data_IF_360395908919
#
_entry.id   IF_360395908919
#
_cell.length_a   1.000
_cell.length_b   1.000
_cell.length_c   1.000
_cell.angle_alpha   90.00
_cell.angle_beta   90.00
_cell.angle_gamma   90.00
#
_symmetry.space_group_name_H-M   'P 1'
#
loop_
_entity.id
_entity.type
_entity.pdbx_description
1 polymer ?
#
# COMPACT_ATOMS: atom_id res chain seq x y z
N UNK A 1 -3.40 30.14 -14.91
CA UNK A 1 -4.27 30.19 -13.69
C UNK A 1 -3.85 30.25 -12.27
N UNK A 2 -4.25 30.63 -11.79
CA UNK A 2 -4.49 31.28 -10.02
C UNK A 2 -4.87 29.97 -8.89
N UNK A 3 -4.14 29.64 -7.76
CA UNK A 3 -4.96 28.64 -6.82
C UNK A 3 -4.58 29.02 -5.60
N UNK A 4 -5.70 29.16 -4.89
CA UNK A 4 -6.00 29.59 -3.66
C UNK A 4 -5.95 27.87 -2.91
N UNK A 5 -5.24 28.32 -1.48
CA UNK A 5 -5.35 27.09 -0.76
C UNK A 5 -5.99 27.82 0.17
N UNK A 6 -7.09 26.98 1.03
CA UNK A 6 -7.97 27.03 2.12
C UNK A 6 -6.87 25.80 3.66
N UNK A 7 -7.02 26.48 4.45
CA UNK A 7 -5.69 25.94 5.25
C UNK A 7 -6.95 26.32 6.95
N UNK A 8 -7.00 25.88 7.44
CA UNK A 8 -7.77 26.32 9.39
C UNK A 8 -9.04 26.87 8.77
N UNK A 9 -9.52 26.85 8.22
CA UNK A 9 -10.85 27.59 7.91
C UNK A 9 -10.67 28.79 6.90
N UNK A 10 -9.36 29.59 6.68
CA UNK A 10 -8.84 30.82 5.94
C UNK A 10 -8.25 30.52 4.78
N UNK A 11 -8.50 31.38 3.87
CA UNK A 11 -8.20 31.77 2.24
C UNK A 11 -6.78 32.05 2.84
N UNK A 12 -5.42 31.79 2.47
CA UNK A 12 -4.08 32.17 1.90
C UNK A 12 -4.45 32.68 0.57
N UNK A 13 -3.72 33.46 0.55
CA UNK A 13 -3.27 34.36 -0.16
C UNK A 13 -3.01 33.92 -1.87
N UNK A 14 -4.31 34.01 -3.24
CA UNK A 14 -4.46 33.81 -4.18
C UNK A 14 -2.76 33.96 -4.62
N UNK A 15 -1.90 32.66 -5.31
CA UNK A 15 -0.79 32.44 -6.05
C UNK A 15 -0.86 31.87 -7.43
N UNK A 16 -0.12 32.60 -8.37
CA UNK A 16 0.03 32.10 -9.79
C UNK A 16 0.51 30.58 -9.44
N UNK A 17 -0.14 29.81 -10.58
CA UNK A 17 0.28 28.44 -10.59
C UNK A 17 1.54 27.92 -11.24
N UNK A 18 2.12 28.95 -12.15
CA UNK A 18 3.56 28.71 -12.53
C UNK A 18 4.49 29.55 -11.37
N UNK A 19 4.01 29.94 -10.29
CA UNK A 19 4.97 30.28 -9.49
C UNK A 19 4.88 28.94 -8.10
N UNK A 20 4.73 27.65 -8.16
CA UNK A 20 3.91 26.87 -7.23
C UNK A 20 4.61 25.89 -8.01
N UNK A 21 5.16 24.89 -7.15
CA UNK A 21 5.26 23.41 -7.28
C UNK A 21 4.41 22.72 -6.43
N UNK A 22 4.41 21.41 -6.72
CA UNK A 22 4.14 20.40 -5.46
C UNK A 22 4.20 20.76 -4.18
N UNK A 23 5.62 21.02 -3.82
CA UNK A 23 6.32 21.01 -2.59
C UNK A 23 5.36 22.18 -2.01
N UNK A 24 5.77 23.67 -2.31
CA UNK A 24 5.33 24.72 -1.73
C UNK A 24 3.61 25.06 -1.88
N UNK A 25 3.07 24.17 -2.77
CA UNK A 25 1.83 24.07 -2.11
C UNK A 25 1.07 23.17 -1.79
N UNK A 26 1.99 22.14 -1.05
CA UNK A 26 1.65 21.54 -0.14
C UNK A 26 1.93 21.71 1.54
N UNK A 27 3.33 22.99 1.14
CA UNK A 27 3.58 23.97 2.42
C UNK A 27 2.46 25.27 2.83
N UNK A 28 1.89 25.27 1.90
CA UNK A 28 0.55 26.32 1.73
C UNK A 28 -0.39 25.84 2.51
N UNK A 29 -0.61 24.55 2.37
CA UNK A 29 -1.53 23.83 2.56
C UNK A 29 -1.52 23.00 3.93
N UNK A 30 -0.66 23.31 4.43
CA UNK A 30 0.11 22.48 5.85
C UNK A 30 -0.15 23.57 6.61
N UNK A 31 0.89 24.93 6.31
CA UNK A 31 1.30 25.67 7.52
C UNK A 31 3.48 25.67 7.82
N UNK A 32 3.83 24.36 7.63
CA UNK A 32 5.03 23.84 7.67
C UNK A 32 5.33 23.17 6.26
N UNK A 33 7.11 23.34 6.55
CA UNK A 33 7.51 22.59 5.03
C UNK A 33 7.46 20.85 5.22
N UNK A 34 7.13 20.09 4.28
CA UNK A 34 7.12 18.83 4.25
C UNK A 34 8.71 18.99 3.68
N UNK A 35 9.81 18.79 3.95
CA UNK A 35 10.68 18.26 3.62
C UNK A 35 10.54 16.75 3.44
N UNK A 36 10.87 16.71 2.24
CA UNK A 36 10.40 15.53 1.01
C UNK A 36 9.38 14.22 1.54
N UNK A 37 8.10 14.92 0.90
CA UNK A 37 6.96 14.01 0.92
C UNK A 37 6.93 12.68 0.60
N UNK A 38 7.99 11.76 -0.31
CA UNK A 38 8.19 10.61 -0.83
C UNK A 38 9.72 10.80 -0.34
N UNK A 39 9.97 9.34 0.73
CA UNK A 39 11.43 8.96 1.05
C UNK A 39 12.45 8.97 0.44
N UNK A 40 13.40 9.53 0.38
CA UNK A 40 14.62 9.10 -0.43
C UNK A 40 14.73 7.47 -0.66
N UNK A 41 15.11 7.20 -1.88
CA UNK A 41 15.12 5.48 -2.41
C UNK A 41 16.74 5.52 -1.87
N UNK A 42 16.71 4.21 -1.08
CA UNK A 42 18.00 3.51 -0.81
C UNK A 42 18.66 2.59 -1.67
N UNK A 43 19.89 2.80 -1.84
CA UNK A 43 20.15 1.97 -3.46
C UNK A 43 20.25 0.34 -3.07
N UNK A 44 19.13 -0.12 -3.47
CA UNK A 44 19.20 -1.56 -3.36
C UNK A 44 20.30 -2.37 -3.90
N UNK A 45 21.67 -3.00 -3.14
CA UNK A 45 22.61 -3.73 -3.38
C UNK A 45 22.47 -5.26 -3.85
N UNK A 46 21.64 -5.54 -3.98
CA UNK A 46 21.28 -6.96 -4.39
C UNK A 46 19.43 -7.20 -4.22
N UNK A 47 18.82 -7.39 -5.50
CA UNK A 47 17.31 -8.36 -5.38
C UNK A 47 17.51 -9.79 -5.48
N UNK A 48 17.01 -10.77 -4.58
CA UNK A 48 16.59 -11.65 -3.91
C UNK A 48 15.34 -12.27 -4.73
N UNK A 49 14.96 -13.20 -5.63
CA UNK A 49 13.69 -13.40 -5.66
C UNK A 49 12.80 -14.06 -4.87
N UNK A 50 11.80 -13.06 -4.13
CA UNK A 50 11.28 -13.32 -3.02
C UNK A 50 9.88 -13.94 -3.40
N UNK A 51 9.14 -14.00 -4.76
CA UNK A 51 7.86 -14.19 -5.21
C UNK A 51 7.92 -14.34 -6.68
N UNK A 52 7.09 -15.13 -6.71
CA UNK A 52 7.44 -15.63 -8.54
C UNK A 52 6.22 -15.21 -9.07
N UNK A 53 5.00 -14.81 -9.56
CA UNK A 53 3.92 -14.97 -10.09
C UNK A 53 3.93 -15.46 -11.23
N UNK A 54 3.24 -16.75 -11.46
CA UNK A 54 3.18 -17.56 -12.94
C UNK A 54 2.05 -17.61 -13.37
N UNK A 55 1.32 -17.02 -14.65
CA UNK A 55 0.12 -17.31 -15.56
C UNK A 55 -0.96 -16.88 -14.65
N UNK A 56 -0.82 -16.31 -13.51
CA UNK A 56 -1.84 -15.88 -12.53
C UNK A 56 -3.24 -15.34 -13.09
N UNK A 57 -4.34 -15.77 -13.15
CA UNK A 57 -5.69 -15.48 -13.63
C UNK A 57 -6.93 -14.97 -12.83
N UNK A 58 -6.52 -13.67 -11.73
CA UNK A 58 -7.94 -13.44 -11.17
C UNK A 58 -9.21 -13.69 -12.23
N UNK A 59 -10.37 -13.69 -11.20
CA UNK A 59 -11.84 -13.75 -11.95
C UNK A 59 -12.19 -12.25 -12.01
N UNK A 60 -12.21 -11.84 -13.16
CA UNK A 60 -12.59 -10.60 -13.60
C UNK A 60 -11.49 -9.87 -14.42
N UNK A 61 -9.64 -10.52 -14.82
CA UNK A 61 -9.14 -10.20 -15.58
C UNK A 61 -9.67 -11.00 -17.14
N UNK A 62 -8.88 -10.26 -18.23
CA UNK A 62 -8.72 -10.53 -19.90
C UNK A 62 -7.72 -11.25 -19.91
N UNK A 63 -6.64 -11.41 -19.56
CA UNK A 63 -5.56 -12.25 -19.55
C UNK A 63 -4.49 -12.32 -18.06
N UNK A 64 -3.85 -13.86 -18.30
CA UNK A 64 -3.14 -13.65 -16.89
C UNK A 64 -1.97 -12.90 -16.69
N UNK A 65 -1.20 -13.32 -15.39
CA UNK A 65 -0.23 -12.39 -15.24
C UNK A 65 0.78 -12.81 -15.09
N UNK A 66 1.93 -12.09 -15.51
CA UNK A 66 3.64 -12.81 -14.97
C UNK A 66 4.38 -11.95 -14.41
N UNK A 67 4.98 -11.95 -13.31
CA UNK A 67 6.27 -10.82 -12.63
C UNK A 67 6.69 -11.32 -11.25
N UNK A 68 7.83 -10.76 -10.98
CA UNK A 68 8.90 -11.19 -9.95
C UNK A 68 8.64 -10.18 -8.99
N UNK A 69 8.64 -10.22 -7.97
CA UNK A 69 8.78 -9.40 -6.62
C UNK A 69 10.12 -9.83 -5.82
N UNK A 70 10.90 -8.78 -6.05
CA UNK A 70 12.57 -8.46 -5.51
C UNK A 70 11.82 -8.33 -3.42
N UNK A 71 13.24 -9.37 -2.34
CA UNK A 71 13.07 -8.93 -1.29
C UNK A 71 13.41 -7.32 -1.50
N UNK A 72 12.78 -6.65 0.20
CA UNK A 72 13.14 -4.89 0.03
C UNK A 72 13.00 -4.40 -1.09
N UNK A 73 12.15 -4.72 -2.07
CA UNK A 73 11.32 -4.09 -3.40
C UNK A 73 10.11 -2.76 -3.28
N UNK A 74 10.08 -2.22 -3.50
CA UNK A 74 8.83 -1.67 -3.53
C UNK A 74 8.32 -1.95 -4.77
N UNK A 75 7.07 -2.52 -5.47
CA UNK A 75 6.78 -2.86 -6.74
C UNK A 75 5.13 -2.11 -6.83
N UNK A 76 5.22 -1.08 -7.59
CA UNK A 76 3.82 -0.47 -8.56
C UNK A 76 3.55 -0.91 -9.37
N UNK A 77 2.18 -1.21 -8.69
CA UNK A 77 1.13 -2.10 -9.76
C UNK A 77 0.27 -0.63 -10.08
N UNK A 78 0.25 -0.04 -11.78
CA UNK A 78 0.16 1.26 -12.21
C UNK A 78 -1.20 1.17 -13.42
N UNK A 79 -2.93 1.29 -13.11
CA UNK A 79 -3.42 0.95 -13.94
C UNK A 79 -4.58 1.88 -13.40
N UNK A 80 -5.59 2.00 -14.62
CA UNK A 80 -6.83 2.90 -14.30
C UNK A 80 -7.79 2.07 -13.29
N UNK A 81 -8.92 2.84 -13.12
CA UNK A 81 -9.44 2.22 -11.98
C UNK A 81 -10.69 0.76 -12.74
N UNK A 82 -10.47 -0.39 -12.30
CA UNK A 82 -10.79 -1.40 -12.94
C UNK A 82 -10.19 -2.19 -13.90
N UNK A 83 -8.64 -1.46 -14.19
CA UNK A 83 -7.55 -2.39 -14.82
C UNK A 83 -7.14 -3.70 -14.20
N UNK A 84 -7.81 -4.45 -13.26
CA UNK A 84 -7.31 -5.48 -12.43
C UNK A 84 -5.92 -5.71 -11.54
N UNK A 85 -5.57 -4.71 -11.12
CA UNK A 85 -4.28 -3.86 -10.42
C UNK A 85 -4.83 -4.50 -8.51
N UNK A 86 -6.15 -4.52 -8.14
CA UNK A 86 -6.61 -4.38 -6.65
C UNK A 86 -7.13 -5.98 -7.14
N UNK A 87 -7.31 -6.41 -8.01
CA UNK A 87 -7.93 -8.06 -7.96
C UNK A 87 -6.76 -8.79 -7.84
N UNK A 88 -5.62 -8.32 -8.49
CA UNK A 88 -4.02 -9.06 -9.14
C UNK A 88 -3.69 -9.62 -7.31
N UNK A 89 -3.84 -8.00 -6.48
CA UNK A 89 -3.38 -8.31 -5.12
C UNK A 89 -4.04 -8.94 -4.28
N UNK A 90 -5.59 -9.06 -4.18
CA UNK A 90 -6.57 -9.55 -3.70
C UNK A 90 -6.42 -10.96 -3.86
N UNK A 91 -6.03 -11.77 -5.08
CA UNK A 91 -6.02 -12.53 -5.42
C UNK A 91 -4.43 -13.71 -4.79
N UNK A 92 -3.19 -12.71 -4.93
CA UNK A 92 -2.33 -12.98 -3.67
C UNK A 92 -2.05 -13.59 -2.73
N UNK A 93 -3.17 -12.48 -2.23
CA UNK A 93 -3.53 -13.20 -0.72
C UNK A 93 -4.98 -13.67 -0.40
N UNK A 94 -5.34 -13.97 -1.68
CA UNK A 94 -6.29 -15.34 -1.39
C UNK A 94 -7.48 -15.20 -0.89
N UNK A 95 -7.62 -13.46 -1.24
CA UNK A 95 -9.16 -12.69 -0.86
C UNK A 95 -9.82 -12.83 -2.10
N UNK A 96 -9.49 -13.05 -3.46
CA UNK A 96 -10.36 -12.70 -4.59
C UNK A 96 -10.04 -14.20 -5.23
N UNK A 97 -10.97 -14.57 -6.25
CA UNK A 97 -10.58 -16.05 -6.61
C UNK A 97 -9.99 -16.16 -8.09
N UNK A 98 -9.46 -17.42 -8.75
CA UNK A 98 -8.37 -17.41 -9.54
C UNK A 98 -8.41 -18.25 -10.59
N UNK A 99 -9.09 -17.85 -11.80
CA UNK A 99 -8.87 -19.35 -12.81
C UNK A 99 -7.53 -20.19 -12.99
N UNK A 100 -6.73 -19.93 -12.93
CA UNK A 100 -5.56 -20.22 -13.04
C UNK A 100 -4.47 -19.56 -13.14
N UNK A 101 -3.08 -20.41 -12.55
CA UNK A 101 -1.37 -19.77 -12.16
C UNK A 101 -0.94 -20.13 -10.69
N UNK A 102 0.18 -19.70 -10.47
CA UNK A 102 1.14 -20.04 -9.88
C UNK A 102 1.62 -19.37 -8.92
N UNK A 103 2.14 -19.36 -7.51
CA UNK A 103 2.36 -17.87 -6.91
C UNK A 103 3.43 -19.16 -5.88
N UNK A 104 4.81 -18.83 -6.26
CA UNK A 104 5.90 -19.10 -5.79
C UNK A 104 6.39 -18.70 -4.27
N UNK A 105 6.84 -19.16 -3.57
CA UNK A 105 7.39 -17.69 -2.24
C UNK A 105 8.38 -18.45 -1.77
N UNK A 106 9.71 -18.01 -2.36
CA UNK A 106 10.99 -18.34 -1.46
C UNK A 106 10.85 -20.01 -1.90
N UNK A 107 10.84 -20.76 -3.16
CA UNK A 107 11.05 -21.67 -3.91
C UNK A 107 10.09 -22.94 -3.60
N UNK A 108 8.48 -22.70 -2.97
CA UNK A 108 7.26 -22.71 -2.87
C UNK A 108 6.06 -22.70 -3.35
N UNK A 109 5.49 -23.43 -3.72
CA UNK A 109 4.25 -23.22 -4.09
C UNK A 109 3.24 -22.61 -3.41
N UNK A 110 3.05 -21.72 -3.45
CA UNK A 110 2.22 -20.33 -2.33
C UNK A 110 1.10 -20.03 -2.44
N UNK A 111 0.47 -20.00 -3.59
CA UNK A 111 -0.65 -19.05 -4.20
C UNK A 111 -1.92 -19.71 -3.06
N UNK A 112 -2.32 -18.53 -2.25
CA UNK A 112 -3.02 -18.88 -0.83
C UNK A 112 -4.65 -18.38 -1.56
N UNK A 113 -5.36 -20.23 -1.07
CA UNK A 113 -6.90 -19.98 -1.42
C UNK A 113 -7.92 -19.57 -0.38
N UNK A 114 -7.02 -18.66 0.72
CA UNK A 114 -8.14 -17.93 1.75
C UNK A 114 -7.33 -17.09 2.28
N UNK A 115 -7.48 -15.85 2.83
CA UNK A 115 -6.60 -14.95 3.81
C UNK A 115 -5.84 -15.23 4.84
N UNK A 116 -6.01 -16.59 5.49
CA UNK A 116 -5.67 -16.84 6.36
C UNK A 116 -4.51 -17.78 6.23
N UNK A 117 -4.17 -18.38 4.47
CA UNK A 117 -2.90 -19.10 4.53
C UNK A 117 -2.15 -18.27 3.63
N UNK A 118 -2.42 -16.61 3.57
CA UNK A 118 -1.44 -15.69 3.40
C UNK A 118 -0.86 -15.20 4.86
N UNK A 119 -1.54 -14.78 5.45
CA UNK A 119 -1.22 -14.30 6.79
C UNK A 119 0.03 -15.90 7.84
N UNK A 120 -0.36 -16.60 7.26
CA UNK A 120 0.61 -18.19 7.75
C UNK A 120 1.87 -17.76 7.51
N UNK A 121 1.83 -17.27 6.11
CA UNK A 121 2.76 -17.66 4.92
C UNK A 121 3.45 -15.97 4.94
N UNK A 122 2.99 -15.30 6.02
CA UNK A 122 3.30 -13.89 6.65
C UNK A 122 3.45 -12.79 4.99
N UNK A 123 2.55 -13.19 4.37
CA UNK A 123 1.71 -11.89 3.45
C UNK A 123 0.92 -11.29 4.47
N UNK A 124 0.70 -9.75 4.31
CA UNK A 124 -0.09 -9.12 5.03
C UNK A 124 -0.67 -8.88 3.51
N UNK A 125 -1.79 -8.22 3.73
CA UNK A 125 -2.84 -7.33 2.57
C UNK A 125 -3.85 -6.58 3.25
N UNK A 126 -3.54 -5.63 2.97
CA UNK A 126 -4.66 -4.04 2.99
C UNK A 126 -5.42 -3.63 1.70
N UNK A 127 -6.71 -3.80 2.11
CA UNK A 127 -7.50 -3.49 1.22
C UNK A 127 -7.63 -2.19 0.59
N UNK A 128 -8.54 -1.74 -0.08
CA UNK A 128 -8.54 -0.19 -0.45
C UNK A 128 -9.67 0.43 -0.04
N UNK A 129 -10.74 -0.59 0.22
CA UNK A 129 -12.01 -0.57 1.72
C UNK A 129 -11.62 -0.89 2.40
N UNK A 130 -11.13 -0.10 3.27
CA UNK A 130 -10.68 -0.30 5.14
C UNK A 130 -11.83 -0.27 6.10
N UNK A 131 -12.91 -0.08 5.46
CA UNK A 131 -14.09 -0.12 6.20
C UNK A 131 -14.72 -1.08 6.41
N UNK A 132 -14.98 -1.72 5.13
CA UNK A 132 -15.28 -2.78 4.92
C UNK A 132 -14.30 -4.09 4.97
N UNK A 133 -13.51 -3.69 4.70
CA UNK A 133 -12.50 -5.13 4.98
C UNK A 133 -11.34 -4.99 4.97
N UNK A 134 -10.86 -4.01 5.64
CA UNK A 134 -9.47 -3.46 6.60
C UNK A 134 -10.02 -3.53 8.42
N UNK A 135 -10.69 -2.91 8.40
CA UNK A 135 -10.73 -2.78 9.99
C UNK A 135 -12.12 -3.03 10.46
N UNK A 136 -12.12 -3.26 11.99
CA UNK A 136 -13.13 -3.74 12.63
C UNK A 136 -13.77 -2.60 13.48
N UNK A 137 -14.38 -1.12 12.84
CA UNK A 137 -14.27 -0.39 13.29
C UNK A 137 -14.95 0.07 15.05
N UNK A 138 -16.19 -0.33 15.07
CA UNK A 138 -17.15 -1.23 16.06
C UNK A 138 -15.98 -1.82 17.84
N UNK A 139 -14.22 -2.23 17.27
CA UNK A 139 -13.41 -2.69 18.14
C UNK A 139 -12.05 -1.86 18.34
N UNK A 140 -11.83 -2.19 19.92
CA UNK A 140 -10.81 -1.26 20.09
C UNK A 140 -9.68 -1.17 19.00
N UNK A 141 -8.56 -0.49 18.81
CA UNK A 141 -7.53 -0.04 18.17
C UNK A 141 -6.51 -1.30 18.25
N UNK A 142 -6.46 -1.37 19.77
CA UNK A 142 -5.64 -2.64 20.14
C UNK A 142 -6.27 -3.83 19.19
N UNK A 143 -7.28 -4.00 19.67
CA UNK A 143 -7.98 -5.19 18.42
C UNK A 143 -7.55 -5.47 17.42
N UNK A 144 -7.57 -4.45 16.41
CA UNK A 144 -7.69 -4.09 15.22
C UNK A 144 -5.57 -4.26 15.13
N UNK A 145 -4.87 -3.94 15.56
CA UNK A 145 -3.79 -4.31 15.49
C UNK A 145 -3.32 -5.46 15.85
N UNK A 146 -3.75 -6.29 17.01
CA UNK A 146 -3.17 -7.52 17.28
C UNK A 146 -4.17 -9.04 16.29
N UNK A 147 -5.41 -8.45 15.27
CA UNK A 147 -5.91 -9.36 14.57
C UNK A 147 -5.33 -9.99 13.74
N UNK A 148 -4.33 -9.69 12.90
CA UNK A 148 -3.49 -11.01 12.17
C UNK A 148 -3.07 -11.90 12.95
N UNK A 149 -2.05 -11.67 14.31
CA UNK A 149 -1.40 -12.78 15.30
C UNK A 149 -2.03 -13.13 15.96
N UNK A 150 -3.70 -13.19 16.24
CA UNK A 150 -3.99 -14.09 17.12
C UNK A 150 -3.53 -15.07 17.99
N UNK A 151 -2.82 -16.12 17.00
CA UNK A 151 -2.01 -17.41 17.66
C UNK A 151 -0.49 -16.61 18.81
N UNK A 152 -0.21 -15.56 18.28
CA UNK A 152 0.69 -14.82 19.15
C UNK A 152 0.39 -14.33 20.37
N UNK A 153 -0.81 -14.00 20.55
CA UNK A 153 -1.62 -12.90 21.77
C UNK A 153 -2.59 -13.85 22.38
N UNK A 154 -2.65 -14.86 21.91
CA UNK A 154 -4.00 -16.03 22.71
C UNK A 154 -2.84 -17.38 23.13
N UNK A 155 -3.56 -17.83 24.12
CA UNK A 155 -3.25 -19.26 24.43
C UNK A 155 -4.56 -20.09 24.59
N UNK A 156 -4.83 -21.58 23.93
CA UNK A 156 -5.65 -22.17 23.40
C UNK A 156 -6.66 -21.70 23.30
N UNK A 157 -6.37 -20.24 22.92
CA UNK A 157 -8.07 -19.81 22.01
C UNK A 157 -8.50 -18.83 23.06
N UNK A 158 -7.73 -18.39 24.55
CA UNK A 158 -7.96 -17.61 25.22
C UNK A 158 -7.22 -16.33 25.06
N UNK A 159 -7.62 -14.85 24.97
CA UNK A 159 -7.02 -13.84 25.09
C UNK A 159 -6.81 -13.21 26.57
N UNK A 160 -6.05 -12.91 27.08
CA UNK A 160 -5.74 -12.59 28.59
C UNK A 160 -5.29 -11.44 28.57
N UNK A 161 -5.49 -10.74 27.83
CA UNK A 161 -5.39 -9.37 27.58
C UNK A 161 -3.74 -8.66 27.68
N UNK A 162 -3.09 -9.27 28.91
CA UNK A 162 -1.66 -8.64 29.29
C UNK A 162 -0.99 -8.56 27.76
N UNK A 163 -0.57 -9.88 26.94
CA UNK A 163 0.20 -9.87 26.07
C UNK A 163 -0.38 -9.19 24.43
N UNK A 164 -1.40 -9.00 24.84
CA UNK A 164 -2.18 -8.28 23.53
C UNK A 164 -1.54 -6.39 23.76
N UNK A 165 -1.95 -6.08 25.07
CA UNK A 165 -1.81 -4.77 25.55
C UNK A 165 -0.28 -4.29 24.81
N UNK A 166 0.58 -5.56 25.36
CA UNK A 166 1.71 -4.94 25.18
C UNK A 166 2.46 -4.89 23.77
N UNK A 167 1.65 -5.68 22.64
CA UNK A 167 1.61 -6.24 21.26
C UNK A 167 1.52 -4.80 20.70
N UNK A 168 0.29 -4.46 20.77
CA UNK A 168 -0.58 -3.45 20.75
C UNK A 168 0.24 -2.28 20.71
N UNK A 169 1.05 -1.95 22.18
CA UNK A 169 1.56 -0.93 21.77
C UNK A 169 2.75 -0.77 20.88
N UNK A 170 3.62 -2.16 21.11
CA UNK A 170 4.43 -2.09 20.31
C UNK A 170 4.23 -1.42 18.57
N UNK A 171 3.57 -1.98 18.11
CA UNK A 171 2.52 -1.89 17.11
C UNK A 171 2.81 -0.54 17.03
N UNK A 172 1.84 0.11 17.85
CA UNK A 172 1.37 1.34 17.83
C UNK A 172 1.87 2.72 17.46
N UNK A 173 3.71 2.06 18.47
CA UNK A 173 4.76 3.19 18.18
C UNK A 173 5.29 2.90 17.05
N UNK A 174 5.49 1.92 16.51
CA UNK A 174 6.32 1.65 15.23
C UNK A 174 4.89 2.29 14.13
N UNK A 175 4.22 2.76 13.87
CA UNK A 175 3.63 2.83 13.55
C UNK A 175 2.49 4.54 13.09
N UNK A 176 3.27 4.92 14.40
CA UNK A 176 2.91 6.22 15.00
C UNK A 176 1.27 6.11 15.19
N UNK A 177 0.75 5.34 15.82
CA UNK A 177 -0.63 5.51 16.42
C UNK A 177 -0.81 5.78 17.84
N UNK A 178 -1.55 6.71 17.99
CA UNK A 178 -1.71 7.39 19.39
C UNK A 178 -1.99 5.90 20.49
N UNK A 179 -0.66 5.76 21.34
CA UNK A 179 -0.76 4.44 22.37
C UNK A 179 -1.88 4.92 23.46
N UNK A 180 -2.24 6.20 23.72
CA UNK A 180 -3.27 6.46 24.39
C UNK A 180 -4.85 6.19 24.12
N UNK A 181 -4.99 6.17 23.09
CA UNK A 181 -6.03 5.86 22.50
C UNK A 181 -6.43 3.80 22.56
N UNK A 182 -5.42 3.19 22.39
CA UNK A 182 -5.78 1.47 22.17
C UNK A 182 -6.98 0.67 22.37
N UNK A 183 -7.40 1.75 23.69
CA UNK A 183 -8.45 1.27 24.25
C UNK A 183 -10.09 1.78 23.13
N UNK A 184 -9.94 3.03 22.65
CA UNK A 184 -10.81 3.43 21.90
C UNK A 184 -11.38 2.67 20.82
N UNK A 185 -12.39 2.72 20.35
CA UNK A 185 -12.99 2.03 18.94
C UNK A 185 -12.01 3.06 17.77
N UNK A 186 -11.76 1.48 16.49
CA UNK A 186 -11.24 2.23 15.50
C UNK A 186 -11.77 3.30 14.50
N UNK A 187 -13.40 2.93 14.73
CA UNK A 187 -13.99 3.85 14.52
C UNK A 187 -14.33 5.67 14.34
N UNK A 188 -13.24 5.78 15.57
CA UNK A 188 -13.90 7.42 16.17
C UNK A 188 -12.20 7.82 15.70
N UNK A 189 -11.31 7.24 14.85
CA UNK A 189 -10.21 7.88 14.60
C UNK A 189 -10.21 8.51 13.27
N UNK A 190 -9.20 9.89 12.86
CA UNK A 190 -9.55 10.22 11.60
C UNK A 190 -9.07 9.25 10.76
N UNK A 191 -9.22 9.53 8.83
CA UNK A 191 -8.99 8.71 7.90
C UNK A 191 -7.38 8.37 7.63
N UNK A 192 -6.69 9.03 8.11
CA UNK A 192 -5.09 8.76 8.28
C UNK A 192 -4.96 7.71 8.67
N UNK A 193 -5.39 7.86 10.81
CA UNK A 193 -5.15 7.37 11.48
C UNK A 193 -5.31 6.11 11.58
N UNK A 194 -7.14 5.89 10.91
CA UNK A 194 -7.22 4.71 10.50
C UNK A 194 -6.43 3.94 9.48
N UNK A 195 -6.07 4.57 8.52
CA UNK A 195 -5.00 3.77 7.20
C UNK A 195 -3.85 3.18 8.34
N UNK A 196 -3.63 3.93 9.21
CA UNK A 196 -2.58 3.92 9.99
C UNK A 196 -2.40 2.55 10.80
N UNK A 197 -3.50 2.10 11.25
CA UNK A 197 -3.69 1.26 11.74
C UNK A 197 -4.03 0.05 10.96
N UNK A 198 -4.85 0.15 9.85
CA UNK A 198 -5.16 -0.66 8.71
C UNK A 198 -3.67 -1.31 8.16
N UNK A 199 -2.23 -0.73 7.84
CA UNK A 199 -1.58 -0.96 7.90
C UNK A 199 -0.23 -1.46 8.98
N UNK A 200 -0.43 -0.97 10.12
CA UNK A 200 -0.06 -1.33 11.30
C UNK A 200 0.11 -2.82 11.64
N UNK A 201 -1.38 -3.06 11.34
CA UNK A 201 -1.30 -4.25 12.20
C UNK A 201 -0.94 -5.58 11.58
N UNK A 202 -0.36 -5.57 9.89
CA UNK A 202 0.31 -6.03 9.60
C UNK A 202 1.87 -6.58 10.00
N UNK A 203 2.49 -5.44 11.11
CA UNK A 203 3.59 -5.66 11.64
C UNK A 203 3.46 -7.31 12.82
N UNK A 204 1.83 -7.16 13.03
CA UNK A 204 2.12 -8.03 14.15
C UNK A 204 2.40 -9.67 13.59
N UNK A 205 2.48 -9.71 12.60
CA UNK A 205 2.73 -10.95 11.91
C UNK A 205 4.84 -10.81 10.97
N UNK A 206 5.14 -9.60 11.41
CA UNK A 206 6.47 -10.01 11.02
C UNK A 206 6.54 -10.10 9.19
N UNK A 207 5.92 -9.21 8.22
CA UNK A 207 5.28 -9.26 7.08
C UNK A 207 6.83 -9.63 6.57
N UNK A 208 6.59 -11.04 5.06
CA UNK A 208 7.83 -10.85 4.37
C UNK A 208 7.68 -9.99 2.81
N UNK A 209 5.94 -9.82 2.97
CA UNK A 209 5.35 -9.40 1.45
C UNK A 209 4.07 -8.43 2.44
N UNK A 210 4.15 -7.06 1.95
CA UNK A 210 2.81 -6.27 2.37
C UNK A 210 2.33 -5.86 0.98
N UNK A 211 1.36 -6.34 0.44
CA UNK A 211 0.54 -6.07 -0.76
C UNK A 211 -0.26 -4.93 -0.20
N UNK A 212 -0.75 -3.90 -0.77
CA UNK A 212 -1.40 -2.62 -0.43
C UNK A 212 -2.23 -1.87 -1.37
N UNK A 213 -3.43 -2.07 -1.73
CA UNK A 213 -4.82 -1.12 -2.41
C UNK A 213 -4.96 0.07 -2.26
N UNK A 214 -4.39 1.14 -2.97
CA UNK A 214 -4.80 2.16 -3.11
C UNK A 214 -4.08 2.80 -1.60
N UNK A 215 -3.05 3.50 -1.10
CA UNK A 215 -2.14 2.83 0.70
C UNK A 215 -2.44 4.48 1.55
N UNK A 216 -3.07 5.50 0.09
CA UNK A 216 -3.24 6.93 1.02
C UNK A 216 -4.64 7.27 0.83
N UNK A 217 -5.69 6.18 0.49
CA UNK A 217 -7.43 6.72 -0.02
C UNK A 217 -8.05 7.44 1.03
N UNK A 218 -8.35 8.88 0.85
CA UNK A 218 -9.09 9.21 1.96
C UNK A 218 -7.77 9.50 3.22
N UNK A 219 -6.75 9.87 2.96
CA UNK A 219 -5.87 10.33 4.23
C UNK A 219 -5.53 11.59 3.28
N UNK A 220 -4.84 12.56 4.77
CA UNK A 220 -4.71 13.86 4.34
C UNK A 220 -2.96 14.15 4.05
N UNK A 221 -2.51 15.25 3.47
CA UNK A 221 -1.29 15.23 2.81
C UNK A 221 -0.31 14.99 4.01
N UNK A 222 -0.38 15.62 5.04
CA UNK A 222 0.42 15.29 6.17
C UNK A 222 0.56 13.54 6.81
N UNK A 223 -0.26 13.46 6.44
CA UNK A 223 -0.39 11.64 7.09
C UNK A 223 0.34 10.92 5.65
N UNK A 224 0.07 11.49 4.48
CA UNK A 224 0.49 10.47 3.49
C UNK A 224 2.18 10.19 3.60
N UNK A 225 2.74 11.49 3.88
CA UNK A 225 4.04 11.51 3.77
C UNK A 225 4.86 10.43 5.06
N UNK A 226 4.19 10.53 6.13
CA UNK A 226 4.54 9.21 6.63
C UNK A 226 4.14 7.79 6.72
N UNK A 227 2.73 7.57 6.07
CA UNK A 227 2.76 5.88 5.19
C UNK A 227 3.88 5.34 4.45
N UNK A 228 3.97 6.48 3.66
CA UNK A 228 5.08 6.20 2.59
C UNK A 228 6.41 6.45 3.24
N UNK A 229 7.21 6.79 4.26
CA UNK A 229 8.44 6.85 5.09
C UNK A 229 8.09 5.60 5.73
N UNK A 230 7.23 5.38 6.22
CA UNK A 230 6.76 3.42 7.03
C UNK A 230 7.38 2.52 5.56
N UNK A 231 6.29 2.59 4.66
CA UNK A 231 6.13 1.51 3.74
C UNK A 231 7.88 1.66 2.87
N UNK A 232 8.50 3.04 2.92
CA UNK A 232 10.22 2.47 2.22
C UNK A 232 10.92 1.81 3.79
N UNK A 233 10.70 2.20 4.88
CA UNK A 233 11.42 1.47 5.98
C UNK A 233 11.07 0.07 6.48
N UNK A 234 10.35 -0.49 5.80
CA UNK A 234 9.69 -2.16 6.14
C UNK A 234 10.36 -2.42 4.74
N UNK A 235 10.23 -1.75 3.43
CA UNK A 235 11.11 -2.29 2.22
C UNK A 235 12.40 -2.30 2.57
N UNK A 236 13.63 -1.51 3.70
CA UNK A 236 14.67 -1.31 4.02
C UNK A 236 15.17 -2.36 4.73
N UNK A 237 14.09 -2.81 5.71
CA UNK A 237 14.18 -3.86 6.46
C UNK A 237 14.06 -4.93 5.88
N UNK A 238 14.15 -5.53 4.49
CA UNK A 238 14.09 -6.64 3.74
C UNK A 238 12.18 -7.02 4.03
N UNK A 239 11.29 -6.51 3.55
CA UNK A 239 10.50 -6.86 3.30
C UNK A 239 10.02 -6.27 1.51
N UNK A 240 9.13 -7.31 0.62
CA UNK A 240 8.39 -6.52 -0.22
C UNK A 240 7.32 -5.86 -0.33
N UNK A 241 7.17 -4.78 -0.69
CA UNK A 241 6.14 -3.71 -0.73
C UNK A 241 5.34 -3.97 -2.31
N UNK A 242 3.93 -4.85 -2.66
CA UNK A 242 3.45 -4.45 -3.67
C UNK A 242 2.10 -3.84 -3.24
N UNK A 243 2.22 -2.57 -4.20
CA UNK A 243 1.03 -1.70 -3.91
C UNK A 243 0.53 -1.50 -5.26
N UNK A 244 -0.75 -1.48 -5.45
CA UNK A 244 -1.78 -0.70 -6.76
C UNK A 244 -2.36 0.81 -6.31
N UNK A 245 -2.09 1.63 -6.87
CA UNK A 245 -2.30 3.39 -6.76
C UNK A 245 -3.10 4.10 -8.38
N UNK A 246 -4.17 4.24 -8.45
CA UNK A 246 -4.57 5.38 -9.17
C UNK A 246 -4.06 6.96 -8.89
N UNK A 247 -2.94 7.07 -7.79
CA UNK A 247 -2.44 8.44 -7.76
C UNK A 247 -0.93 8.13 -8.77
N UNK A 248 -0.91 8.86 -9.69
CA UNK A 248 0.74 8.93 -10.06
C UNK A 248 1.75 9.50 -10.02
N UNK A 249 1.19 9.82 -8.61
CA UNK A 249 2.11 10.88 -8.12
C UNK A 249 3.03 9.66 -7.25
N UNK A 250 2.22 8.60 -6.12
CA UNK A 250 2.84 7.48 -5.64
C UNK A 250 3.35 6.56 -6.52
N UNK A 251 2.76 6.19 -7.54
CA UNK A 251 3.48 5.52 -8.68
C UNK A 251 4.76 5.94 -9.02
N UNK A 252 5.02 6.94 -9.76
CA UNK A 252 6.28 7.60 -10.13
C UNK A 252 7.16 7.99 -8.98
N UNK A 253 7.25 8.11 -7.88
CA UNK A 253 7.70 8.49 -6.78
C UNK A 253 8.75 7.19 -5.73
N UNK A 254 7.35 6.36 -5.24
CA UNK A 254 7.43 5.45 -4.03
C UNK A 254 8.28 4.40 -4.55
N UNK A 255 7.23 3.70 -5.69
CA UNK A 255 8.10 1.89 -5.87
C UNK A 255 9.75 2.21 -6.58
N UNK A 256 10.39 1.13 -6.73
CA UNK A 256 11.76 1.09 -7.24
C UNK A 256 11.45 0.33 -8.71
N UNK A 257 10.12 -0.13 -8.91
CA UNK A 257 9.84 -0.66 -9.89
C UNK A 257 8.26 -0.50 -10.46
N UNK A 258 7.89 -0.70 -12.13
CA UNK A 258 6.31 0.19 -11.90
C UNK A 258 5.97 -1.01 -12.80
N UNK A 259 5.09 -1.81 -12.82
CA UNK A 259 4.25 -2.73 -14.02
C UNK A 259 2.98 -2.12 -14.11
N UNK A 260 2.79 -1.93 -15.43
CA UNK A 260 0.98 -0.97 -16.17
C UNK A 260 0.50 -2.08 -16.70
N UNK A 261 -0.50 -1.42 -16.47
CA UNK A 261 -2.17 -2.17 -16.58
C UNK A 261 -3.01 -1.66 -17.62
N UNK A 262 -3.75 -1.99 -18.51
CA UNK A 262 -4.44 -1.43 -19.36
C UNK A 262 -5.63 -2.03 -19.46
N UNK A 263 -6.72 -2.19 -19.16
CA UNK A 263 -7.96 -2.80 -19.49
C UNK A 263 -7.79 -4.22 -18.95
N UNK A 264 -7.46 -4.98 -17.83
CA UNK A 264 -7.25 -5.95 -17.49
C UNK A 264 -5.70 -7.02 -18.48
N UNK A 265 -4.97 -5.65 -18.86
CA UNK A 265 -3.85 -6.81 -19.28
C UNK A 265 -2.95 -5.88 -19.13
N UNK A 266 -1.99 -6.78 -19.03
CA UNK A 266 -0.32 -6.56 -18.14
C UNK A 266 0.69 -5.70 -19.92
N UNK A 267 0.74 -4.73 -19.39
CA UNK A 267 0.84 -3.66 -21.16
C UNK A 267 2.80 -3.67 -20.62
N UNK A 268 3.55 -3.58 -19.79
CA UNK A 268 4.67 -2.99 -19.37
C UNK A 268 5.41 -3.10 -18.13
N UNK A 269 6.48 -2.63 -18.16
CA UNK A 269 7.36 -2.61 -16.50
C UNK A 269 8.20 -1.68 -16.97
N UNK A 270 8.66 -0.94 -15.75
CA UNK A 270 10.04 0.21 -15.95
C UNK A 270 10.64 -0.05 -14.70
N UNK A 271 11.55 -0.35 -14.59
CA UNK A 271 13.17 -0.01 -14.04
C UNK A 271 12.98 0.86 -13.06
N UNK A 272 13.64 1.47 -12.16
CA UNK A 272 13.93 2.53 -11.55
C UNK A 272 14.59 3.78 -12.49
N UNK A 273 15.43 3.60 -13.46
CA UNK A 273 15.35 4.39 -14.38
C UNK A 273 15.03 4.93 -15.50
N UNK A 274 13.50 3.99 -15.59
CA UNK A 274 12.95 4.42 -16.79
C UNK A 274 11.58 5.26 -16.12
N UNK A 275 11.13 5.28 -14.95
CA UNK A 275 10.06 5.17 -14.45
C UNK A 275 9.82 7.16 -14.83
N UNK A 276 9.07 7.34 -15.79
CA UNK A 276 8.51 8.44 -16.09
C UNK A 276 6.92 8.57 -15.53
N UNK A 277 6.32 9.69 -15.30
CA UNK A 277 4.91 10.22 -15.33
C UNK A 277 4.58 9.77 -17.22
N UNK A 278 4.99 10.31 -17.93
CA UNK A 278 4.34 10.31 -19.32
C UNK A 278 4.49 9.51 -19.65
N UNK A 279 5.66 8.49 -19.64
CA UNK A 279 5.76 6.46 -20.16
C UNK A 279 4.65 5.94 -19.77
N UNK A 280 4.46 6.23 -17.91
CA UNK A 280 3.51 5.50 -17.47
C UNK A 280 2.27 5.53 -17.82
N UNK A 281 1.07 6.71 -17.78
CA UNK A 281 0.48 7.59 -18.08
C UNK A 281 0.04 6.99 -19.65
N UNK A 282 0.77 7.36 -20.69
CA UNK A 282 0.48 6.64 -22.35
C UNK A 282 0.75 4.81 -21.55
N UNK A 283 1.23 4.27 -21.42
CA UNK A 283 0.65 2.72 -20.77
C UNK A 283 -0.18 2.03 -20.49
N UNK A 284 -0.85 3.68 -19.27
CA UNK A 284 -2.12 3.19 -19.05
C UNK A 284 -3.32 3.75 -19.15
N UNK A 285 -3.45 4.61 -20.21
CA UNK A 285 -4.34 5.26 -20.80
C UNK A 285 -4.46 4.62 -22.59
N UNK A 286 -3.36 4.27 -23.26
CA UNK A 286 -3.55 4.23 -25.23
C UNK A 286 -1.71 3.81 -25.00
N UNK A 287 -1.98 2.33 -24.32
CA UNK A 287 -1.04 1.45 -24.68
C UNK A 287 -0.47 1.25 -26.47
N UNK A 288 -1.55 1.10 -27.24
CA UNK A 288 -1.49 0.68 -28.60
C UNK A 288 -1.20 2.08 -29.46
N UNK A 289 -1.66 3.11 -29.00
CA UNK A 289 -2.14 4.02 -29.97
C UNK A 289 -3.08 4.40 -30.72
N UNK A 290 -4.70 3.48 -30.13
CA UNK A 290 -5.78 3.55 -30.45
C UNK A 290 -6.23 5.04 -30.94
N UNK A 291 -5.91 5.90 -30.23
CA UNK A 291 -6.05 7.02 -30.29
C UNK A 291 -4.99 8.39 -30.67
N UNK A 292 -4.98 8.09 -32.25
CA UNK A 292 -4.10 9.33 -33.01
C UNK A 292 -4.68 10.52 -32.55
N UNK A 293 -4.33 11.11 -31.11
CA UNK A 293 -4.58 12.43 -30.85
C UNK A 293 -2.72 13.11 -30.96
#
# INVERSE_FOLDING_TARGET
DRITVLRDGENQAPRRASELNVNSLVELMLGRTLENMFPERQAVHKRELLLSVRDLWPDGMLEPVSFDVYSGEILGLAGQLGSGTGEILAAMAGAHRTRSGTMDFGGESALPRKPSAAIRRKIGYCSDDRKYDGLFLGRPIRENLTSPALETVSRFGWNFGGREQKVAHDLADKFTVDTARLGAEAGVLSGGNQQKVALGKWLAITPRVILVNEPTRGVDVGAKAEIYRKLRELADDGAAIVFASTDMQEITYLPDRVITFYRGMMIGGFDLAGITTAGILKEITDPFNETNL
#
